data_IF_899505491071
#
_entry.id   IF_899505491071
#
_cell.length_a   1.000
_cell.length_b   1.000
_cell.length_c   1.000
_cell.angle_alpha   90.00
_cell.angle_beta   90.00
_cell.angle_gamma   90.00
#
_symmetry.space_group_name_H-M   'P 1'
#
loop_
_entity.id
_entity.type
_entity.pdbx_description
1 polymer ?
#
# COMPACT_ATOMS: atom_id res chain seq x y z
N UNK A 1 -3.22 -8.88 15.93
CA UNK A 1 -4.17 -8.34 14.85
C UNK A 1 -4.85 -9.73 14.02
N UNK A 2 -4.09 -10.55 13.79
CA UNK A 2 -4.16 -12.13 13.04
C UNK A 2 -5.06 -12.67 14.12
N UNK A 3 -5.38 -12.63 15.24
CA UNK A 3 -6.25 -13.08 16.07
C UNK A 3 -7.76 -12.25 15.98
N UNK A 4 -7.88 -10.86 15.17
CA UNK A 4 -8.79 -10.76 15.45
C UNK A 4 -9.20 -10.55 13.74
N UNK A 5 -8.53 -10.57 13.00
CA UNK A 5 -9.07 -10.73 11.77
C UNK A 5 -8.30 -11.91 10.87
N UNK A 6 -7.84 -12.92 11.47
CA UNK A 6 -7.02 -13.84 10.85
C UNK A 6 -5.87 -13.94 9.72
N UNK A 7 -4.41 -14.34 9.91
CA UNK A 7 -3.48 -14.13 8.97
C UNK A 7 -3.67 -14.13 7.59
N UNK A 8 -4.95 -15.02 7.11
CA UNK A 8 -4.93 -15.12 5.53
C UNK A 8 -5.68 -13.53 5.19
N UNK A 9 -6.05 -12.93 6.26
CA UNK A 9 -6.51 -11.49 5.83
C UNK A 9 -5.68 -10.44 5.69
N UNK A 10 -4.05 -10.71 6.14
CA UNK A 10 -3.01 -10.16 5.84
C UNK A 10 -2.87 -9.35 4.76
N UNK A 11 -2.89 -7.96 4.37
CA UNK A 11 -2.75 -7.68 3.22
C UNK A 11 -1.38 -7.19 2.78
N UNK A 12 -0.49 -6.38 3.72
CA UNK A 12 0.69 -5.96 3.18
C UNK A 12 1.31 -5.29 4.84
N UNK A 13 2.61 -5.52 4.97
CA UNK A 13 3.46 -5.13 5.84
C UNK A 13 4.27 -3.46 4.69
N UNK A 14 3.91 -2.09 4.89
CA UNK A 14 3.87 -1.06 4.40
C UNK A 14 5.59 -0.43 5.47
N UNK A 15 6.09 -0.09 4.60
CA UNK A 15 7.93 0.09 5.31
C UNK A 15 7.30 1.46 4.85
N UNK A 16 7.30 2.73 5.82
CA UNK A 16 7.22 3.96 6.01
C UNK A 16 8.73 4.51 5.96
N UNK A 17 9.67 5.03 5.91
CA UNK A 17 10.67 5.73 6.16
C UNK A 17 10.44 7.02 6.54
N UNK A 18 10.39 7.45 7.97
CA UNK A 18 10.02 8.62 9.09
C UNK A 18 11.28 9.48 9.04
N UNK A 19 12.14 9.18 8.42
CA UNK A 19 13.49 9.93 8.65
C UNK A 19 15.03 9.78 7.07
N UNK A 20 15.21 10.68 6.73
CA UNK A 20 16.37 10.82 5.15
C UNK A 20 17.57 9.89 6.22
N UNK A 21 18.14 9.51 5.85
CA UNK A 21 19.90 9.22 6.44
C UNK A 21 19.63 7.84 7.86
N UNK A 22 20.75 7.84 8.12
CA UNK A 22 21.19 7.20 9.41
C UNK A 22 21.62 8.11 10.46
N UNK A 23 20.49 7.80 11.64
CA UNK A 23 20.61 8.74 12.98
C UNK A 23 21.92 8.93 13.05
N UNK A 24 22.78 9.58 13.37
CA UNK A 24 24.32 9.56 14.15
C UNK A 24 24.61 9.06 15.13
N UNK A 25 23.66 8.80 16.51
CA UNK A 25 23.83 8.53 17.26
C UNK A 25 23.46 6.95 17.31
N UNK A 26 23.27 6.12 16.16
CA UNK A 26 22.75 4.52 16.00
C UNK A 26 23.88 3.91 16.11
N UNK A 27 24.11 3.46 17.16
CA UNK A 27 25.39 2.21 17.42
C UNK A 27 25.84 1.30 16.32
N UNK A 28 24.38 0.96 15.59
CA UNK A 28 24.53 -0.80 14.95
C UNK A 28 23.84 -0.13 13.94
N UNK A 29 22.43 -0.13 13.77
CA UNK A 29 21.75 -0.04 12.67
C UNK A 29 20.90 1.45 13.32
N UNK A 30 20.56 2.21 12.27
CA UNK A 30 20.06 3.10 12.49
C UNK A 30 18.30 3.08 12.24
N UNK A 31 17.78 2.74 13.06
CA UNK A 31 15.62 2.82 12.28
C UNK A 31 15.60 3.89 12.14
N UNK A 32 14.94 4.48 10.32
CA UNK A 32 14.67 5.81 10.12
C UNK A 32 13.41 4.76 9.14
N UNK A 33 13.07 3.96 9.80
CA UNK A 33 11.37 3.31 9.18
C UNK A 33 10.48 2.93 10.34
N UNK A 34 9.36 2.83 9.91
CA UNK A 34 8.24 2.46 10.51
C UNK A 34 7.67 1.02 10.22
N UNK A 35 6.81 0.70 10.47
CA UNK A 35 5.59 -0.75 9.97
C UNK A 35 4.80 -0.11 10.01
N UNK A 36 3.55 -0.32 9.14
CA UNK A 36 2.27 -0.07 8.96
C UNK A 36 1.64 -1.63 8.65
N UNK A 37 1.55 -2.15 9.40
CA UNK A 37 0.38 -3.47 9.05
C UNK A 37 -0.82 -3.40 8.63
N UNK A 38 -1.67 -4.15 7.26
CA UNK A 38 -2.41 -3.50 6.78
C UNK A 38 -3.16 -4.93 6.88
N UNK A 39 -4.12 -4.91 7.14
CA UNK A 39 -4.95 -6.15 7.48
C UNK A 39 -6.55 -5.52 7.02
N UNK A 40 -7.71 -6.84 6.54
CA UNK A 40 -8.69 -6.53 5.91
C UNK A 40 -9.32 -7.63 6.10
N UNK A 41 -10.97 -6.77 6.87
CA UNK A 41 -12.06 -8.10 7.09
C UNK A 41 -11.92 -9.32 6.24
N UNK A 42 -12.18 -8.56 5.25
CA UNK A 42 -12.49 -10.00 4.24
C UNK A 42 -11.15 -9.59 2.77
N UNK A 43 -10.66 -10.13 2.72
CA UNK A 43 -9.37 -9.42 1.41
C UNK A 43 -9.79 -9.78 -0.14
N UNK A 44 -10.57 -10.96 -0.26
CA UNK A 44 -11.25 -10.83 -1.51
C UNK A 44 -12.55 -9.49 -2.08
N UNK A 45 -13.01 -9.10 -0.95
CA UNK A 45 -13.86 -7.97 -1.12
C UNK A 45 -12.53 -6.26 -1.19
N UNK A 46 -11.59 -6.77 -0.88
CA UNK A 46 -10.50 -5.54 -0.56
C UNK A 46 -10.30 -4.39 -2.11
N UNK A 47 -10.46 -3.69 -1.93
CA UNK A 47 -10.11 -2.34 -3.05
C UNK A 47 -9.20 -1.43 -2.81
N UNK A 48 -8.13 -1.58 -3.58
CA UNK A 48 -6.93 -0.54 -2.98
C UNK A 48 -6.67 0.39 -4.34
N UNK A 49 -6.71 1.63 -4.67
CA UNK A 49 -6.15 2.06 -5.98
C UNK A 49 -4.30 1.87 -6.24
N UNK A 50 -4.79 1.21 -7.62
CA UNK A 50 -3.56 1.32 -7.89
C UNK A 50 -2.94 2.40 -8.45
N UNK A 51 -1.62 2.29 -8.80
CA UNK A 51 -0.68 3.43 -9.45
C UNK A 51 -1.14 4.02 -10.68
N UNK A 52 -1.27 4.82 -11.33
CA UNK A 52 -1.26 5.10 -12.74
C UNK A 52 0.11 5.00 -13.46
N UNK A 53 0.22 4.61 -14.70
CA UNK A 53 1.18 4.56 -15.37
C UNK A 53 0.94 5.98 -16.55
N UNK A 54 1.96 6.71 -16.73
CA UNK A 54 2.11 7.82 -17.48
C UNK A 54 2.21 6.59 -19.23
N UNK A 55 1.35 7.09 -20.41
CA UNK A 55 1.04 6.43 -21.39
C UNK A 55 2.67 6.97 -22.04
N UNK A 56 3.52 5.90 -21.95
CA UNK A 56 4.27 5.26 -22.89
C UNK A 56 3.61 4.46 -24.46
N UNK A 57 2.90 4.82 -24.46
CA UNK A 57 1.74 4.34 -25.53
C UNK A 57 2.37 3.32 -26.57
N UNK A 58 3.47 3.10 -26.91
CA UNK A 58 4.03 1.95 -28.12
C UNK A 58 4.19 0.73 -28.12
N UNK A 59 4.30 0.14 -26.73
CA UNK A 59 4.52 -1.14 -26.36
C UNK A 59 3.81 -2.45 -26.70
N UNK A 60 2.36 -1.98 -26.85
CA UNK A 60 0.99 -2.64 -26.47
C UNK A 60 0.22 -2.51 -27.68
N UNK A 61 0.34 -3.84 -28.92
CA UNK A 61 0.04 -3.88 -30.24
C UNK A 61 -1.31 -4.76 -30.77
N UNK A 62 -2.13 -5.25 -29.72
CA UNK A 62 -2.99 -6.35 -29.72
C UNK A 62 -4.25 -6.29 -29.03
N UNK A 63 -5.46 -5.76 -29.64
CA UNK A 63 -6.84 -5.47 -28.93
C UNK A 63 -7.57 -6.43 -29.98
N UNK A 64 -7.58 -7.59 -29.36
CA UNK A 64 -8.83 -8.34 -29.78
C UNK A 64 -10.24 -7.91 -29.10
N UNK A 65 -11.50 -7.72 -29.93
CA UNK A 65 -12.58 -7.36 -29.70
C UNK A 65 -13.50 -7.67 -28.60
N UNK A 66 -12.51 -9.65 -28.34
CA UNK A 66 -13.74 -10.57 -27.76
C UNK A 66 -12.94 -10.63 -26.92
N UNK A 67 -11.89 -11.05 -26.13
CA UNK A 67 -11.17 -11.11 -24.86
C UNK A 67 -10.71 -10.17 -23.60
N UNK A 68 -11.15 -10.10 -22.57
CA UNK A 68 -10.97 -9.33 -21.45
C UNK A 68 -8.99 -9.56 -20.75
N UNK A 69 -8.34 -9.10 -21.61
CA UNK A 69 -7.00 -9.21 -21.64
C UNK A 69 -6.04 -8.43 -22.65
N UNK A 70 -4.59 -7.64 -22.36
CA UNK A 70 -4.35 -7.08 -23.42
C UNK A 70 -2.56 -8.11 -22.99
N UNK A 71 -2.11 -8.18 -24.31
CA UNK A 71 -1.06 -8.76 -24.47
C UNK A 71 0.31 -7.56 -24.48
N UNK A 72 1.51 -7.76 -23.50
CA UNK A 72 2.42 -7.30 -24.11
C UNK A 72 3.32 -8.42 -24.87
N UNK A 73 3.96 -8.18 -26.02
CA UNK A 73 5.13 -8.39 -26.92
C UNK A 73 6.07 -8.01 -25.73
N UNK A 74 6.99 -8.55 -24.92
CA UNK A 74 8.13 -8.62 -24.43
C UNK A 74 9.00 -9.45 -24.57
N UNK A 75 10.30 -8.75 -25.07
CA UNK A 75 11.40 -9.92 -24.96
C UNK A 75 12.15 -10.86 -23.89
N UNK A 76 12.07 -11.87 -24.48
CA UNK A 76 12.18 -12.66 -23.26
C UNK A 76 13.39 -12.99 -22.02
N UNK A 77 14.64 -12.38 -23.43
CA UNK A 77 15.59 -12.03 -22.50
C UNK A 77 16.10 -10.32 -21.63
N UNK A 78 16.71 -10.15 -21.31
CA UNK A 78 17.19 -9.35 -20.37
C UNK A 78 18.72 -8.99 -21.18
N UNK A 79 18.24 -7.12 -21.40
CA UNK A 79 19.73 -6.58 -21.65
C UNK A 79 19.81 -5.48 -20.62
N UNK A 80 19.60 -5.66 -19.33
CA UNK A 80 20.83 -4.76 -18.58
C UNK A 80 21.67 -4.80 -18.51
N UNK A 81 22.50 -3.67 -18.54
CA UNK A 81 24.38 -3.32 -18.90
C UNK A 81 25.16 -4.65 -17.49
N UNK A 82 24.76 -4.90 -16.49
CA UNK A 82 25.08 -5.67 -15.82
C UNK A 82 24.84 -7.11 -15.09
N UNK A 83 23.80 -7.59 -15.36
CA UNK A 83 23.05 -8.88 -14.97
C UNK A 83 23.61 -9.95 -16.36
N UNK A 84 24.20 -11.02 -15.56
CA UNK A 84 25.06 -11.84 -16.57
C UNK A 84 24.13 -13.36 -15.99
N UNK A 85 24.77 -14.43 -17.35
CA UNK A 85 24.55 -15.87 -17.28
C UNK A 85 24.79 -16.36 -15.53
N UNK A 86 25.88 -15.91 -14.62
CA UNK A 86 26.28 -16.03 -13.38
C UNK A 86 25.50 -15.60 -12.43
N UNK A 87 24.89 -14.84 -12.59
CA UNK A 87 23.84 -14.05 -11.75
C UNK A 87 22.67 -15.18 -11.32
N UNK A 88 21.97 -15.52 -11.97
CA UNK A 88 21.28 -16.78 -11.96
C UNK A 88 21.05 -17.79 -12.98
N UNK A 89 22.33 -18.79 -12.79
CA UNK A 89 22.35 -20.23 -13.92
C UNK A 89 21.05 -20.57 -14.05
N UNK A 90 20.11 -21.03 -13.36
CA UNK A 90 18.56 -21.37 -13.46
C UNK A 90 18.37 -21.06 -14.82
N UNK A 91 18.39 -19.83 -15.36
CA UNK A 91 17.94 -19.01 -16.48
C UNK A 91 18.84 -19.54 -18.04
N UNK A 92 19.49 -20.22 -17.33
CA UNK A 92 20.96 -20.31 -19.09
C UNK A 92 19.98 -21.76 -19.16
N UNK A 93 19.54 -21.98 -20.21
CA UNK A 93 19.18 -23.06 -21.40
C UNK A 93 18.73 -22.19 -22.71
N UNK A 94 19.06 -23.73 -23.51
CA UNK A 94 19.00 -23.56 -24.74
C UNK A 94 17.30 -23.49 -25.26
N UNK A 95 17.01 -23.15 -26.26
CA UNK A 95 15.54 -23.37 -26.55
C UNK A 95 15.63 -23.78 -27.40
N UNK A 96 14.78 -24.99 -27.78
CA UNK A 96 15.06 -25.55 -29.31
C UNK A 96 13.59 -25.57 -29.81
N UNK A 97 13.94 -24.47 -31.41
CA UNK A 97 12.21 -24.13 -31.94
C UNK A 97 12.25 -24.70 -33.29
N UNK A 98 11.51 -25.64 -33.81
CA UNK A 98 10.57 -26.01 -34.74
C UNK A 98 10.30 -25.18 -35.57
N UNK A 99 10.31 -24.66 -36.23
CA UNK A 99 9.03 -23.32 -37.16
C UNK A 99 8.37 -24.25 -38.06
N UNK A 100 8.40 -25.32 -38.50
CA UNK A 100 7.47 -26.01 -39.19
C UNK A 100 6.08 -26.29 -38.35
N UNK A 101 6.41 -27.40 -37.16
CA UNK A 101 5.76 -27.73 -36.30
C UNK A 101 5.10 -26.96 -35.33
N UNK A 102 6.08 -25.55 -35.17
CA UNK A 102 5.72 -24.89 -33.89
C UNK A 102 5.81 -25.56 -32.64
N UNK A 103 6.80 -26.32 -32.80
CA UNK A 103 7.40 -26.88 -31.36
C UNK A 103 8.48 -26.42 -30.63
N UNK A 104 8.49 -26.73 -29.46
CA UNK A 104 9.73 -26.11 -28.58
C UNK A 104 10.23 -27.49 -28.02
N UNK A 105 11.73 -27.41 -27.24
CA UNK A 105 12.10 -28.18 -26.55
C UNK A 105 12.50 -27.29 -25.65
N UNK A 106 13.95 -27.65 -24.63
CA UNK A 106 14.31 -26.74 -23.95
C UNK A 106 15.69 -27.59 -23.36
N UNK A 107 16.96 -27.41 -22.95
CA UNK A 107 18.07 -28.23 -22.90
C UNK A 107 18.55 -27.25 -22.16
N UNK A 108 18.98 -27.41 -20.69
CA UNK A 108 19.65 -26.68 -19.34
C UNK A 108 21.06 -27.60 -19.12
N UNK A 109 21.78 -28.49 -19.75
CA UNK A 109 22.42 -28.61 -19.67
C UNK A 109 23.94 -28.08 -20.11
N UNK A 110 24.50 -26.89 -19.71
CA UNK A 110 25.06 -26.10 -20.15
C UNK A 110 26.46 -25.97 -19.07
N UNK A 111 27.55 -26.32 -19.68
CA UNK A 111 28.71 -26.22 -18.91
C UNK A 111 29.59 -24.92 -18.90
N UNK A 112 29.41 -24.46 -17.61
CA UNK A 112 29.87 -23.58 -16.89
C UNK A 112 31.22 -23.25 -17.16
N UNK A 113 31.92 -24.87 -16.51
CA UNK A 113 33.82 -24.21 -16.66
C UNK A 113 34.38 -24.05 -18.18
N UNK A 114 33.19 -23.70 -19.05
CA UNK A 114 34.15 -23.49 -20.35
C UNK A 114 33.73 -22.29 -20.92
N UNK A 115 33.41 -21.44 -19.78
CA UNK A 115 33.17 -20.10 -19.88
C UNK A 115 34.40 -19.42 -19.57
N UNK A 116 35.00 -18.58 -21.06
CA UNK A 116 36.08 -17.77 -20.98
C UNK A 116 35.54 -15.81 -20.35
N UNK A 117 36.44 -15.51 -20.23
CA UNK A 117 36.27 -13.87 -20.73
C UNK A 117 36.10 -13.35 -22.04
N UNK A 118 36.34 -14.08 -22.97
CA UNK A 118 36.12 -13.46 -24.22
C UNK A 118 35.49 -14.17 -25.49
N UNK A 119 33.88 -13.56 -25.11
CA UNK A 119 32.79 -14.32 -25.58
C UNK A 119 32.88 -14.00 -27.29
N UNK A 120 33.66 -14.05 -27.87
CA UNK A 120 33.73 -14.21 -29.99
C UNK A 120 33.34 -14.97 -30.24
N UNK A 121 32.99 -16.20 -29.57
CA UNK A 121 31.63 -17.08 -29.75
C UNK A 121 31.00 -18.13 -28.88
N UNK A 122 29.64 -17.96 -29.32
CA UNK A 122 28.66 -18.56 -28.63
C UNK A 122 28.94 -20.36 -28.39
N UNK A 123 29.41 -20.72 -29.20
CA UNK A 123 29.98 -22.35 -29.76
C UNK A 123 30.35 -23.17 -28.54
N UNK A 124 31.03 -22.10 -27.56
CA UNK A 124 31.82 -23.36 -26.14
C UNK A 124 30.75 -23.36 -25.23
N UNK A 125 29.93 -23.14 -25.05
CA UNK A 125 29.01 -23.41 -23.88
C UNK A 125 28.43 -24.15 -23.86
N UNK A 126 27.46 -24.08 -25.65
CA UNK A 126 26.28 -24.66 -25.81
C UNK A 126 26.63 -26.08 -26.67
N UNK A 127 27.64 -26.84 -26.63
CA UNK A 127 28.32 -27.77 -27.15
C UNK A 127 26.78 -28.50 -28.24
N UNK A 128 27.00 -28.07 -29.66
CA UNK A 128 25.94 -28.71 -30.11
C UNK A 128 26.23 -30.52 -30.82
N UNK A 129 27.72 -30.91 -30.04
CA UNK A 129 27.90 -32.26 -30.89
C UNK A 129 27.16 -33.00 -30.27
N UNK A 130 26.98 -32.95 -28.87
CA UNK A 130 26.08 -34.01 -28.39
C UNK A 130 24.94 -34.93 -29.69
N UNK A 131 25.23 -36.37 -29.19
CA UNK A 131 24.08 -36.89 -30.11
C UNK A 131 22.83 -36.87 -30.32
N UNK A 132 22.08 -36.33 -28.76
CA UNK A 132 20.69 -35.90 -28.70
C UNK A 132 20.58 -34.22 -29.43
N UNK A 133 21.51 -33.52 -29.67
CA UNK A 133 21.37 -32.22 -30.13
C UNK A 133 21.44 -32.47 -31.59
N UNK A 134 22.72 -32.91 -32.06
CA UNK A 134 22.50 -33.38 -33.72
C UNK A 134 21.23 -34.22 -34.27
N UNK A 135 20.23 -35.04 -32.95
CA UNK A 135 19.03 -35.49 -33.60
C UNK A 135 18.15 -34.53 -33.54
N UNK A 136 18.53 -33.39 -33.05
CA UNK A 136 17.09 -31.95 -32.55
C UNK A 136 17.45 -31.27 -33.86
N UNK A 137 18.63 -30.98 -34.31
CA UNK A 137 18.82 -30.50 -35.54
C UNK A 137 18.16 -31.43 -36.75
N UNK A 138 19.15 -32.36 -36.85
CA UNK A 138 18.66 -33.37 -37.80
C UNK A 138 16.66 -33.35 -37.94
N UNK A 139 15.96 -33.47 -37.03
CA UNK A 139 14.33 -33.36 -36.77
C UNK A 139 14.34 -31.77 -37.34
N UNK A 140 15.24 -30.82 -37.69
CA UNK A 140 14.62 -29.42 -38.16
C UNK A 140 14.53 -28.29 -36.68
N UNK A 141 14.93 -28.54 -35.57
CA UNK A 141 14.81 -27.53 -35.18
C UNK A 141 16.04 -26.97 -34.92
N UNK A 142 16.08 -25.36 -34.65
CA UNK A 142 16.90 -24.33 -34.49
C UNK A 142 17.18 -24.25 -33.24
N UNK A 143 18.43 -24.08 -32.41
CA UNK A 143 18.85 -23.90 -30.99
C UNK A 143 18.56 -22.13 -31.40
N UNK A 144 18.36 -21.64 -30.27
CA UNK A 144 18.00 -20.00 -29.63
C UNK A 144 18.47 -19.77 -28.39
N UNK A 145 19.39 -19.17 -27.49
CA UNK A 145 20.49 -18.88 -26.55
C UNK A 145 20.27 -17.19 -26.75
N UNK A 146 20.09 -16.84 -25.39
CA UNK A 146 19.85 -15.36 -24.86
C UNK A 146 21.36 -15.04 -25.50
N UNK A 147 21.03 -13.79 -26.51
CA UNK A 147 22.15 -12.88 -26.85
C UNK A 147 23.55 -12.63 -25.72
N UNK A 148 24.90 -12.41 -26.56
CA UNK A 148 25.54 -11.85 -25.82
C UNK A 148 25.46 -10.26 -25.34
N UNK A 149 25.51 -9.76 -24.45
CA UNK A 149 24.97 -8.58 -23.83
C UNK A 149 26.36 -7.26 -24.07
N UNK A 150 26.12 -6.28 -23.83
CA UNK A 150 27.27 -5.24 -24.86
C UNK A 150 28.30 -5.32 -23.26
N UNK A 151 30.10 -5.18 -23.68
CA UNK A 151 30.73 -5.83 -22.76
C UNK A 151 31.40 -7.33 -23.23
N UNK A 152 30.81 -7.87 -24.07
CA UNK A 152 31.06 -9.36 -24.72
C UNK A 152 31.06 -10.13 -23.29
N UNK A 153 29.36 -9.81 -22.58
CA UNK A 153 28.94 -11.23 -21.60
C UNK A 153 27.86 -11.97 -22.32
N UNK A 154 27.85 -12.91 -21.49
CA UNK A 154 26.99 -14.22 -21.40
C UNK A 154 25.23 -13.33 -21.24
N UNK A 155 24.26 -13.58 -22.05
CA UNK A 155 23.09 -12.73 -21.63
C UNK A 155 22.84 -14.16 -20.80
N UNK A 156 21.68 -14.00 -20.34
CA UNK A 156 20.12 -15.21 -19.66
C UNK A 156 19.02 -14.77 -19.95
N UNK A 157 17.93 -15.56 -19.63
CA UNK A 157 16.69 -15.51 -19.64
C UNK A 157 16.14 -14.69 -18.78
N UNK A 158 14.77 -14.08 -19.26
CA UNK A 158 14.31 -13.87 -17.59
C UNK A 158 13.20 -14.43 -16.50
N UNK A 159 13.30 -15.92 -17.44
CA UNK A 159 12.09 -16.53 -16.42
C UNK A 159 13.04 -18.02 -16.39
N UNK A 160 12.36 -18.76 -15.85
CA UNK A 160 13.07 -20.28 -15.99
C UNK A 160 12.71 -21.04 -17.24
N UNK A 161 13.21 -22.23 -17.20
CA UNK A 161 12.69 -23.13 -18.18
C UNK A 161 11.61 -23.51 -17.80
N UNK A 162 11.15 -24.03 -15.94
CA UNK A 162 9.71 -24.65 -16.16
C UNK A 162 8.72 -23.61 -16.54
N UNK A 163 8.92 -22.23 -16.31
CA UNK A 163 7.99 -21.17 -16.30
C UNK A 163 8.26 -21.01 -18.14
N UNK A 164 9.16 -21.51 -18.81
CA UNK A 164 9.07 -21.04 -20.29
C UNK A 164 8.16 -22.17 -20.85
N UNK A 165 8.59 -23.36 -20.26
CA UNK A 165 7.64 -25.00 -20.82
C UNK A 165 6.06 -24.68 -20.43
N UNK A 166 5.66 -23.64 -19.47
CA UNK A 166 4.13 -23.43 -19.02
C UNK A 166 3.70 -22.35 -20.01
N UNK A 167 4.66 -21.39 -19.95
CA UNK A 167 4.27 -20.13 -21.24
C UNK A 167 3.95 -20.76 -22.51
N UNK A 168 5.00 -21.99 -23.01
CA UNK A 168 4.76 -22.51 -24.04
C UNK A 168 3.44 -23.39 -23.92
N UNK A 169 3.25 -23.99 -23.47
CA UNK A 169 1.89 -25.14 -22.98
C UNK A 169 0.43 -23.74 -22.90
N UNK A 170 0.57 -22.41 -22.75
CA UNK A 170 -0.23 -21.63 -22.30
C UNK A 170 -0.54 -21.02 -23.91
N UNK A 171 0.20 -20.97 -24.65
CA UNK A 171 0.22 -20.72 -25.85
C UNK A 171 0.89 -18.89 -26.20
N UNK A 172 1.73 -18.57 -24.69
CA UNK A 172 1.93 -17.19 -24.39
C UNK A 172 3.79 -17.22 -24.68
N UNK A 173 4.23 -17.91 -25.92
CA UNK A 173 5.32 -17.53 -26.33
C UNK A 173 5.41 -17.26 -27.74
N UNK A 174 6.03 -16.48 -28.85
CA UNK A 174 6.53 -16.24 -30.06
C UNK A 174 7.73 -16.22 -30.30
N UNK A 175 8.54 -16.79 -31.43
CA UNK A 175 9.39 -16.59 -32.02
C UNK A 175 9.32 -15.58 -33.20
N UNK A 176 10.23 -14.82 -33.31
CA UNK A 176 10.61 -14.07 -34.94
C UNK A 176 11.94 -13.93 -35.03
N UNK A 177 12.18 -14.11 -36.17
CA UNK A 177 13.11 -13.95 -37.35
C UNK A 177 13.55 -12.48 -37.06
N UNK A 178 14.59 -11.70 -36.78
CA UNK A 178 15.24 -10.80 -36.80
C UNK A 178 16.50 -10.88 -37.14
N UNK A 179 16.34 -10.42 -38.82
CA UNK A 179 18.17 -10.26 -39.62
C UNK A 179 18.33 -12.09 -39.38
N UNK A 180 19.33 -12.21 -38.84
CA UNK A 180 20.20 -13.79 -39.40
C UNK A 180 19.49 -14.35 -38.00
N UNK A 181 18.83 -14.39 -36.88
CA UNK A 181 18.81 -14.73 -35.66
C UNK A 181 17.11 -14.51 -35.05
N UNK A 182 17.02 -15.75 -34.83
CA UNK A 182 15.74 -15.62 -33.89
C UNK A 182 15.78 -14.96 -32.55
N UNK A 183 14.71 -14.55 -32.27
CA UNK A 183 13.97 -13.51 -30.99
C UNK A 183 12.77 -14.86 -30.52
N UNK A 184 13.33 -15.06 -28.92
CA UNK A 184 11.84 -15.41 -28.22
C UNK A 184 11.38 -14.36 -27.67
N UNK A 185 10.03 -14.44 -27.52
CA UNK A 185 9.29 -13.17 -27.13
C UNK A 185 8.15 -14.04 -26.29
N UNK A 186 7.52 -13.21 -25.03
CA UNK A 186 6.60 -14.08 -24.26
C UNK A 186 5.58 -12.56 -24.41
N UNK A 187 4.28 -13.12 -24.43
CA UNK A 187 2.87 -12.26 -23.81
C UNK A 187 2.91 -12.08 -22.03
N UNK A 188 3.23 -10.72 -21.72
CA UNK A 188 3.04 -10.73 -21.07
C UNK A 188 0.99 -10.28 -20.60
N UNK A 189 0.70 -10.98 -19.40
CA UNK A 189 -1.00 -11.29 -20.09
C UNK A 189 -1.26 -10.36 -18.69
N UNK A 190 -2.32 -9.35 -19.14
CA UNK A 190 -2.83 -8.41 -18.22
C UNK A 190 -4.92 -8.74 -18.17
N UNK A 191 -5.22 -8.50 -17.18
CA UNK A 191 -6.61 -8.25 -17.54
C UNK A 191 -6.69 -6.70 -18.01
N UNK A 192 -7.26 -6.77 -18.60
CA UNK A 192 -8.20 -6.02 -19.51
C UNK A 192 -9.05 -5.25 -18.82
N UNK A 193 -9.22 -4.17 -18.26
CA UNK A 193 -10.13 -3.74 -16.88
C UNK A 193 -10.50 -2.46 -18.39
N UNK A 194 -12.11 -2.31 -18.83
CA UNK A 194 -12.57 -1.57 -20.05
C UNK A 194 -12.57 0.37 -19.35
N UNK A 195 -12.05 0.87 -20.24
CA UNK A 195 -12.05 2.57 -19.60
C UNK A 195 -10.68 2.84 -18.29
N UNK A 196 -9.97 1.69 -17.99
CA UNK A 196 -8.62 2.46 -17.41
C UNK A 196 -7.55 2.64 -17.96
N UNK A 197 -7.08 4.17 -17.14
CA UNK A 197 -5.58 4.43 -18.11
C UNK A 197 -4.98 3.14 -17.13
N UNK A 198 -3.93 2.61 -17.80
CA UNK A 198 -3.21 1.69 -17.45
C UNK A 198 -2.73 1.79 -15.70
N UNK A 199 -2.37 1.08 -14.96
CA UNK A 199 -2.50 0.89 -13.50
C UNK A 199 -1.42 -0.62 -12.87
N UNK A 200 -0.65 0.11 -12.04
CA UNK A 200 0.07 -0.98 -11.59
C UNK A 200 0.09 -1.36 -10.07
N UNK A 201 0.30 -2.21 -9.02
CA UNK A 201 0.09 -2.17 -8.17
C UNK A 201 1.12 -1.47 -7.13
N UNK A 202 0.71 -0.87 -6.07
CA UNK A 202 1.46 -0.29 -5.17
C UNK A 202 3.15 -0.72 -4.46
N UNK A 203 4.08 -0.54 -4.62
CA UNK A 203 5.14 -0.05 -3.83
C UNK A 203 4.59 -0.34 -2.38
N UNK A 204 5.40 -1.51 -1.37
CA UNK A 204 5.26 -1.59 -0.09
C UNK A 204 6.31 -0.91 0.78
N UNK A 205 7.09 -0.22 0.06
CA UNK A 205 8.09 0.61 0.91
C UNK A 205 7.92 2.36 0.02
N UNK A 206 7.61 2.90 1.03
CA UNK A 206 7.23 4.72 0.20
C UNK A 206 8.14 5.44 1.07
N UNK A 207 8.81 6.53 0.33
CA UNK A 207 9.31 7.82 0.93
C UNK A 207 8.70 8.84 -0.50
N UNK A 208 9.71 8.24 -1.34
CA UNK A 208 9.82 8.78 -2.50
C UNK A 208 8.45 9.13 -2.93
N UNK A 209 7.94 8.01 -3.78
CA UNK A 209 6.16 8.25 -3.83
C UNK A 209 5.33 9.23 -3.40
N UNK A 210 5.51 9.34 -1.97
CA UNK A 210 4.65 10.81 -1.03
C UNK A 210 5.13 12.20 -1.80
N UNK A 211 6.60 12.37 -1.79
CA UNK A 211 6.90 13.50 -2.48
C UNK A 211 6.71 13.74 -3.90
N UNK A 212 6.48 12.67 -4.44
CA UNK A 212 6.25 12.79 -5.98
C UNK A 212 4.90 13.21 -6.48
N UNK A 213 3.84 13.03 -5.03
CA UNK A 213 2.65 13.16 -5.10
C UNK A 213 2.05 14.54 -4.64
N UNK A 214 3.23 15.29 -4.04
CA UNK A 214 3.24 16.37 -3.28
C UNK A 214 3.62 17.75 -4.53
N UNK A 215 4.78 17.47 -5.44
CA UNK A 215 5.33 18.02 -6.51
C UNK A 215 4.31 18.23 -7.60
N UNK A 216 3.21 17.93 -7.83
CA UNK A 216 2.53 18.55 -8.70
C UNK A 216 1.33 19.29 -8.17
N UNK A 217 1.44 20.12 -7.81
CA UNK A 217 0.94 21.27 -6.63
C UNK A 217 1.94 22.79 -7.64
N UNK A 218 1.33 23.27 -8.37
CA UNK A 218 1.80 24.73 -8.95
C UNK A 218 2.84 25.14 -8.03
N UNK A 219 4.12 26.10 -8.35
CA UNK A 219 4.95 26.77 -8.14
C UNK A 219 4.84 27.19 -6.48
N UNK A 220 5.79 26.21 -5.60
CA UNK A 220 6.98 27.27 -4.67
C UNK A 220 7.24 25.56 -4.03
N UNK A 221 8.83 26.03 -3.71
CA UNK A 221 9.88 24.78 -3.13
C UNK A 221 9.00 24.74 -1.86
N UNK A 222 8.03 24.14 -1.05
CA UNK A 222 8.59 23.11 -0.05
C UNK A 222 7.86 21.66 0.14
N UNK A 223 8.87 20.49 -0.30
CA UNK A 223 8.39 19.09 -0.37
C UNK A 223 7.93 19.36 0.85
N UNK A 224 6.74 18.65 0.34
CA UNK A 224 5.65 18.12 2.15
C UNK A 224 6.02 17.12 2.12
N UNK A 225 7.03 16.75 3.53
CA UNK A 225 7.57 15.72 3.46
C UNK A 225 6.49 14.57 4.13
N UNK A 226 6.42 13.19 4.52
CA UNK A 226 5.82 12.72 5.66
C UNK A 226 7.06 12.33 6.38
N UNK A 227 7.42 13.36 6.97
CA UNK A 227 8.62 12.69 8.06
C UNK A 227 7.96 12.63 9.35
N UNK A 228 8.53 12.49 10.29
CA UNK A 228 8.06 13.09 11.94
C UNK A 228 8.30 14.41 11.89
N UNK A 229 8.82 14.95 11.62
CA UNK A 229 9.22 16.27 11.47
C UNK A 229 8.12 17.23 11.60
N UNK A 230 7.70 16.75 10.41
CA UNK A 230 5.94 17.18 9.66
C UNK A 230 4.99 17.56 10.71
N UNK A 231 4.94 15.81 11.22
CA UNK A 231 4.16 15.86 11.71
C UNK A 231 3.86 16.98 13.12
N UNK A 232 5.26 17.64 13.77
CA UNK A 232 5.43 18.00 14.79
C UNK A 232 5.48 19.60 14.42
N UNK A 233 6.17 20.15 13.18
CA UNK A 233 5.73 21.26 12.61
C UNK A 233 3.90 21.69 12.43
N UNK A 234 3.64 20.72 11.84
CA UNK A 234 2.18 20.79 11.54
C UNK A 234 1.30 21.39 13.10
N UNK A 235 1.19 20.57 14.02
CA UNK A 235 0.88 20.72 15.37
C UNK A 235 1.54 22.20 15.96
N UNK A 236 2.53 22.39 15.71
CA UNK A 236 3.37 23.71 16.06
C UNK A 236 2.41 24.81 15.73
N UNK A 237 2.42 25.03 13.98
CA UNK A 237 1.65 26.00 13.44
C UNK A 237 -0.30 26.25 13.38
N UNK A 238 -0.69 25.18 14.72
CA UNK A 238 -1.64 25.24 14.94
C UNK A 238 -1.99 25.87 16.84
N UNK A 239 -1.21 25.49 17.53
CA UNK A 239 -0.87 26.37 18.88
C UNK A 239 -0.12 27.10 18.95
N UNK A 240 0.78 28.00 17.94
CA UNK A 240 1.65 29.12 18.31
C UNK A 240 2.84 28.54 19.16
N UNK A 241 2.81 27.44 20.44
CA UNK A 241 3.85 27.17 21.33
C UNK A 241 4.33 25.68 21.06
N UNK A 242 5.74 25.36 21.82
CA UNK A 242 5.86 24.43 21.67
C UNK A 242 5.22 23.11 22.52
N UNK A 243 4.66 22.59 21.56
CA UNK A 243 3.64 21.54 21.74
C UNK A 243 4.43 20.36 23.16
N UNK A 244 3.42 20.16 23.85
CA UNK A 244 3.51 19.37 25.33
C UNK A 244 3.30 17.65 24.44
N UNK A 245 2.98 17.79 23.01
CA UNK A 245 2.70 16.35 22.33
C UNK A 245 4.14 15.62 21.94
N UNK A 246 4.52 14.75 22.26
CA UNK A 246 5.33 14.31 21.79
C UNK A 246 5.20 13.54 20.70
N UNK A 247 6.00 13.80 19.39
CA UNK A 247 5.70 12.89 18.19
C UNK A 247 4.21 12.75 17.47
N UNK A 248 3.83 13.70 17.03
CA UNK A 248 2.32 13.97 15.93
C UNK A 248 2.92 12.84 14.96
N UNK A 249 1.62 12.47 14.17
CA UNK A 249 1.52 11.40 13.17
C UNK A 249 1.72 12.80 12.01
N UNK A 250 2.67 11.89 10.66
CA UNK A 250 1.92 13.27 10.10
C UNK A 250 1.06 13.28 9.27
N UNK A 251 0.13 14.21 9.21
CA UNK A 251 -1.04 14.62 8.11
C UNK A 251 -0.79 13.84 6.92
N UNK A 252 -0.19 14.13 6.51
CA UNK A 252 0.36 13.78 4.31
C UNK A 252 0.58 12.00 4.33
N UNK A 253 0.79 11.35 5.59
CA UNK A 253 0.99 9.94 6.11
C UNK A 253 -0.27 9.18 6.43
N UNK A 254 -1.24 10.29 6.88
CA UNK A 254 -2.28 9.35 6.99
C UNK A 254 -3.53 9.96 5.73
N UNK A 255 -3.28 10.79 5.69
CA UNK A 255 -4.17 11.24 4.40
C UNK A 255 -3.62 10.32 2.89
N UNK A 256 -2.51 9.73 2.95
CA UNK A 256 -1.99 8.63 1.97
C UNK A 256 -2.91 7.73 2.21
N UNK A 257 -2.78 6.60 3.61
CA UNK A 257 -3.02 5.43 4.15
C UNK A 257 -5.06 5.77 3.59
N UNK A 258 -5.26 6.84 4.02
CA UNK A 258 -6.53 6.61 3.64
C UNK A 258 -7.07 7.03 2.21
N UNK A 259 -6.33 7.44 1.27
CA UNK A 259 -6.43 7.85 0.04
C UNK A 259 -6.03 6.59 -0.92
N UNK A 260 -5.13 5.37 -0.22
CA UNK A 260 -5.30 4.44 -0.53
C UNK A 260 -6.62 3.30 -1.40
N UNK A 261 -7.52 3.38 -0.43
CA UNK A 261 -8.73 3.30 -0.66
C UNK A 261 -9.72 3.88 -1.55
N UNK A 262 -10.14 3.89 -2.90
CA UNK A 262 -11.06 4.35 -3.73
C UNK A 262 -12.51 5.09 -3.02
N UNK A 263 -13.23 4.92 -2.05
CA UNK A 263 -13.92 5.28 -1.94
C UNK A 263 -14.20 6.69 -0.92
N UNK A 264 -14.86 7.67 -1.41
CA UNK A 264 -14.74 9.26 -0.71
C UNK A 264 -15.77 9.22 -0.10
N UNK A 265 -16.06 8.26 0.87
CA UNK A 265 -17.42 7.88 1.66
C UNK A 265 -17.11 6.85 3.06
N UNK A 266 -15.85 6.92 3.36
CA UNK A 266 -15.57 5.97 4.08
C UNK A 266 -15.58 6.28 5.61
N UNK A 267 -15.95 5.68 6.53
CA UNK A 267 -15.66 5.85 8.02
C UNK A 267 -14.14 5.26 8.64
N UNK A 268 -13.82 5.99 9.19
CA UNK A 268 -12.25 6.24 9.68
C UNK A 268 -12.78 6.02 11.12
N UNK A 269 -11.87 5.08 11.52
CA UNK A 269 -11.69 5.11 12.83
C UNK A 269 -10.03 4.72 13.50
N UNK A 270 -9.92 5.90 14.95
CA UNK A 270 -8.61 5.48 15.42
C UNK A 270 -8.72 5.71 16.55
N UNK A 271 -8.53 4.92 17.16
CA UNK A 271 -8.70 4.21 18.48
C UNK A 271 -7.32 4.67 19.35
N UNK A 272 -6.43 5.24 18.75
CA UNK A 272 -4.97 5.42 19.64
C UNK A 272 -5.08 6.97 19.27
N UNK A 273 -5.92 8.17 18.90
CA UNK A 273 -6.12 9.38 17.98
C UNK A 273 -4.95 10.10 18.48
N UNK A 274 -4.50 10.39 19.77
CA UNK A 274 -3.20 11.26 20.25
C UNK A 274 -3.94 12.43 20.14
N UNK A 275 -2.97 12.76 18.99
CA UNK A 275 -2.83 14.56 19.27
C UNK A 275 -4.01 14.94 17.85
N UNK A 276 -4.63 13.86 17.20
CA UNK A 276 -6.07 14.05 16.67
C UNK A 276 -5.67 14.21 14.57
N UNK A 277 -4.17 13.81 14.34
CA UNK A 277 -3.89 13.88 12.92
C UNK A 277 -5.10 13.38 11.93
N UNK A 278 -5.51 12.17 12.58
CA UNK A 278 -6.62 10.99 11.36
C UNK A 278 -7.53 12.25 11.26
N UNK A 279 -8.24 12.97 12.29
CA UNK A 279 -9.33 13.65 11.82
C UNK A 279 -8.89 14.98 10.89
N UNK A 280 -7.67 15.52 11.36
CA UNK A 280 -7.54 16.40 10.09
C UNK A 280 -7.47 16.10 8.85
N UNK A 281 -6.69 14.60 8.38
CA UNK A 281 -6.52 14.18 7.31
C UNK A 281 -7.69 13.85 6.82
N UNK A 282 -8.74 13.50 7.69
CA UNK A 282 -10.29 13.43 6.98
C UNK A 282 -10.90 15.04 6.44
N UNK A 283 -10.38 15.53 7.18
CA UNK A 283 -11.37 17.11 6.91
C UNK A 283 -10.61 17.41 5.67
N UNK A 284 -9.31 17.44 5.85
CA UNK A 284 -8.95 17.79 4.68
C UNK A 284 -9.13 16.89 3.25
N UNK A 285 -8.72 15.92 2.61
CA UNK A 285 -8.93 15.08 2.10
C UNK A 285 -10.52 15.38 1.51
N UNK A 286 -11.47 15.33 2.03
CA UNK A 286 -12.91 15.92 2.23
C UNK A 286 -13.05 17.31 1.35
N UNK A 287 -12.23 18.10 2.02
CA UNK A 287 -11.80 19.71 1.13
C UNK A 287 -11.51 19.48 0.06
N UNK A 288 -10.23 18.41 -0.05
CA UNK A 288 -9.35 18.63 -1.23
C UNK A 288 -10.07 17.78 -2.64
N UNK A 289 -10.84 16.62 -2.04
CA UNK A 289 -11.59 15.41 -3.08
C UNK A 289 -13.06 15.52 -3.75
N UNK A 290 -13.52 16.45 -2.44
CA UNK A 290 -15.00 16.76 -2.33
C UNK A 290 -15.71 15.19 -1.83
N UNK A 291 -14.80 14.91 -1.01
CA UNK A 291 -15.49 13.85 -0.47
C UNK A 291 -16.48 13.90 0.99
N UNK A 292 -17.10 13.19 1.23
CA UNK A 292 -18.09 12.82 2.24
C UNK A 292 -17.63 11.63 3.14
N UNK A 293 -16.42 11.46 4.18
CA UNK A 293 -15.74 10.69 4.82
C UNK A 293 -16.11 11.06 6.26
N UNK A 294 -16.25 10.33 7.26
CA UNK A 294 -16.45 10.44 8.45
C UNK A 294 -15.15 10.25 9.43
N UNK A 295 -14.75 10.92 10.12
CA UNK A 295 -13.51 9.82 11.39
C UNK A 295 -14.32 9.73 13.20
N UNK A 296 -14.72 8.80 13.86
CA UNK A 296 -14.45 8.16 15.20
C UNK A 296 -12.91 8.71 15.28
N UNK A 297 -13.27 9.36 16.58
CA UNK A 297 -11.45 9.50 17.46
C UNK A 297 -11.53 9.01 18.68
N UNK A 298 -10.93 8.04 18.89
CA UNK A 298 -10.82 8.10 20.65
C UNK A 298 -9.64 7.84 21.27
N UNK A 299 -9.59 9.05 22.04
CA UNK A 299 -8.01 8.46 22.59
C UNK A 299 -8.31 8.95 24.50
N UNK A 300 -7.31 8.58 25.27
CA UNK A 300 -7.59 8.50 26.52
C UNK A 300 -7.28 9.92 27.10
N UNK A 301 -7.93 10.73 27.83
CA UNK A 301 -7.18 11.69 28.45
C UNK A 301 -6.18 12.30 29.35
N UNK A 302 -5.34 11.15 29.19
CA UNK A 302 -4.04 11.10 29.93
C UNK A 302 -2.99 12.67 29.45
N UNK A 303 -2.71 13.15 31.32
CA UNK A 303 -1.92 14.86 30.73
C UNK A 303 -2.78 15.58 29.96
N UNK A 304 -4.21 15.40 30.01
CA UNK A 304 -5.11 16.16 29.26
C UNK A 304 -4.82 16.25 27.48
N UNK A 305 -4.66 15.22 26.76
CA UNK A 305 -4.41 14.87 25.87
C UNK A 305 -5.55 14.97 24.77
N UNK A 306 -6.26 14.59 25.67
CA UNK A 306 -8.13 14.42 24.34
C UNK A 306 -8.11 15.90 23.94
N UNK A 307 -8.06 16.82 25.32
CA UNK A 307 -9.26 17.85 25.57
C UNK A 307 -8.08 18.79 24.92
N UNK A 308 -6.99 19.20 25.74
CA UNK A 308 -5.79 20.20 25.19
C UNK A 308 -5.22 19.82 24.38
N UNK A 309 -5.58 18.92 23.24
CA UNK A 309 -4.35 18.70 21.85
C UNK A 309 -5.29 18.14 20.97
N UNK A 310 -5.80 16.76 20.75
CA UNK A 310 -6.76 16.43 20.22
C UNK A 310 -8.03 17.43 20.20
N UNK A 311 -8.84 17.79 20.93
CA UNK A 311 -10.23 18.57 20.90
C UNK A 311 -9.86 20.42 20.51
N UNK A 312 -8.96 20.32 20.95
CA UNK A 312 -8.36 21.62 20.67
C UNK A 312 -7.70 21.84 19.34
N UNK A 313 -7.26 20.71 18.75
CA UNK A 313 -6.86 20.94 17.47
C UNK A 313 -7.50 20.81 16.54
N UNK A 314 -8.64 19.80 16.70
CA UNK A 314 -9.56 20.06 15.31
C UNK A 314 -10.91 21.08 15.82
N UNK A 315 -10.71 21.92 16.86
CA UNK A 315 -11.79 22.56 17.16
C UNK A 315 -11.50 23.69 16.64
N UNK A 316 -9.97 23.98 16.67
CA UNK A 316 -8.74 25.16 16.02
C UNK A 316 -9.22 24.77 14.27
N UNK A 317 -9.07 23.97 13.65
CA UNK A 317 -8.86 24.09 12.45
C UNK A 317 -10.50 24.08 12.08
N UNK A 318 -11.43 23.56 12.73
CA UNK A 318 -12.62 23.57 12.01
C UNK A 318 -13.56 24.93 12.36
N UNK A 319 -13.06 25.42 13.40
CA UNK A 319 -13.61 26.88 13.29
C UNK A 319 -13.33 27.79 12.98
N UNK A 320 -11.46 27.79 12.72
CA UNK A 320 -10.72 29.05 12.10
C UNK A 320 -10.21 29.45 13.84
N UNK A 321 -10.69 29.23 14.90
CA UNK A 321 -10.34 29.78 16.33
C UNK A 321 -9.85 29.17 17.68
N UNK A 322 -9.18 29.17 18.38
CA UNK A 322 -9.14 28.57 19.83
C UNK A 322 -10.40 28.20 20.18
N UNK A 323 -10.27 27.18 21.29
CA UNK A 323 -11.43 27.38 22.13
C UNK A 323 -11.87 28.56 23.05
N UNK A 324 -10.70 29.08 23.17
CA UNK A 324 -11.02 30.32 24.31
C UNK A 324 -10.96 31.99 23.32
N UNK A 325 -11.20 31.63 21.70
CA UNK A 325 -11.23 32.66 20.92
C UNK A 325 -10.02 33.28 20.52
N UNK A 326 -8.82 32.47 20.68
CA UNK A 326 -7.64 32.51 20.40
C UNK A 326 -7.52 33.07 18.56
N UNK A 327 -7.33 33.62 17.61
CA UNK A 327 -6.78 33.45 16.29
C UNK A 327 -5.44 34.04 15.92
N UNK A 328 -4.56 34.28 16.63
CA UNK A 328 -3.38 33.86 16.56
C UNK A 328 -2.54 32.62 16.51
N UNK A 329 -2.74 31.85 14.65
CA UNK A 329 -1.84 31.20 15.16
C UNK A 329 -1.87 30.74 13.57
N UNK A 330 -0.29 30.53 13.09
CA UNK A 330 0.40 30.47 11.60
C UNK A 330 -0.83 29.38 10.72
N UNK A 331 -2.00 28.34 10.93
CA UNK A 331 -2.71 27.76 10.45
C UNK A 331 -3.59 28.19 9.40
N UNK A 332 -4.62 29.63 10.47
CA UNK A 332 -5.53 30.28 9.88
C UNK A 332 -4.93 31.30 8.81
N UNK A 333 -3.19 31.30 8.54
CA UNK A 333 -2.95 32.24 7.48
C UNK A 333 -3.15 31.80 5.96
N UNK A 334 -3.17 30.56 6.16
CA UNK A 334 -2.72 30.21 5.02
C UNK A 334 -3.57 29.12 4.40
N UNK A 335 -4.62 28.75 5.61
CA UNK A 335 -5.86 27.65 5.49
C UNK A 335 -7.28 28.29 6.00
N UNK A 336 -8.39 27.90 5.10
CA UNK A 336 -9.58 28.77 6.03
C UNK A 336 -10.40 27.76 6.21
N UNK A 337 -11.05 27.73 7.71
CA UNK A 337 -11.77 26.81 8.50
C UNK A 337 -12.47 25.40 7.74
N UNK A 338 -12.59 24.34 8.45
CA UNK A 338 -13.19 23.81 7.96
C UNK A 338 -14.97 23.76 7.81
N UNK A 339 -15.37 24.18 9.04
CA UNK A 339 -16.85 24.59 9.73
C UNK A 339 -17.95 23.41 9.42
N UNK A 340 -17.40 21.71 9.79
CA UNK A 340 -18.33 20.83 10.00
C UNK A 340 -19.05 20.83 11.08
N UNK A 341 -19.36 19.71 11.09
CA UNK A 341 -20.23 19.13 12.74
C UNK A 341 -19.18 18.72 13.69
N UNK A 342 -18.72 18.78 14.48
CA UNK A 342 -18.02 18.13 15.58
C UNK A 342 -18.24 18.06 17.15
N UNK A 343 -18.66 16.55 16.85
CA UNK A 343 -19.27 16.25 18.41
C UNK A 343 -18.61 15.47 19.19
N UNK A 344 -18.06 15.70 20.95
CA UNK A 344 -17.48 15.18 21.63
C UNK A 344 -18.09 14.46 22.53
N UNK A 345 -17.97 13.74 23.20
CA UNK A 345 -18.53 12.92 24.12
C UNK A 345 -17.38 12.51 25.17
N UNK A 346 -17.53 12.11 26.06
CA UNK A 346 -17.12 11.81 27.57
C UNK A 346 -17.49 10.67 28.02
N UNK A 347 -16.49 9.73 27.95
CA UNK A 347 -16.76 8.33 28.36
C UNK A 347 -16.89 8.62 30.36
N UNK A 348 -17.79 7.90 30.98
CA UNK A 348 -17.67 7.77 32.22
C UNK A 348 -18.12 6.73 32.69
N UNK A 349 -17.43 5.66 33.25
CA UNK A 349 -17.70 4.83 34.07
C UNK A 349 -18.09 4.63 34.95
N UNK A 350 -19.08 3.66 35.62
CA UNK A 350 -19.97 3.91 36.77
C UNK A 350 -19.60 2.35 37.36
N UNK A 351 -19.63 2.17 38.98
CA UNK A 351 -19.75 0.95 39.74
C UNK A 351 -20.55 0.41 39.25
N UNK A 352 -20.64 -0.92 38.75
CA UNK A 352 -22.02 -1.74 38.81
C UNK A 352 -22.07 -2.82 40.02
N UNK A 353 -21.48 -2.97 40.97
CA UNK A 353 -21.52 -3.35 41.70
C UNK A 353 -22.77 -3.58 42.84
N UNK A 354 -23.60 -4.42 42.53
CA UNK A 354 -24.72 -4.03 42.82
C UNK A 354 -25.26 -4.10 44.41
N UNK A 355 -23.64 -4.06 45.07
CA UNK A 355 -24.26 -4.16 47.02
C UNK A 355 -23.04 -2.87 47.26
N UNK A 356 -22.58 -2.26 47.11
CA UNK A 356 -22.41 -0.70 47.34
C UNK A 356 -22.77 0.66 47.39
N UNK A 357 -24.32 0.34 47.34
CA UNK A 357 -24.93 1.59 48.18
C UNK A 357 -24.86 3.04 46.70
N UNK A 358 -25.77 3.18 45.86
CA UNK A 358 -26.00 4.53 45.99
C UNK A 358 -27.22 4.52 44.61
N UNK A 359 -26.95 3.22 43.92
CA UNK A 359 -27.35 3.84 42.17
C UNK A 359 -28.50 2.80 42.09
N UNK A 360 -30.23 2.99 42.05
CA UNK A 360 -31.08 2.04 41.84
C UNK A 360 -31.14 1.76 40.47
N UNK A 361 -32.39 0.45 40.34
CA UNK A 361 -32.08 0.21 38.71
C UNK A 361 -32.75 1.03 37.77
N UNK A 362 -33.83 1.89 38.48
CA UNK A 362 -34.39 2.97 37.74
C UNK A 362 -33.42 4.24 37.48
N UNK A 363 -32.53 4.48 38.51
CA UNK A 363 -31.50 5.43 37.97
C UNK A 363 -30.32 5.17 36.95
N UNK A 364 -30.00 4.09 36.92
CA UNK A 364 -29.34 3.22 35.54
C UNK A 364 -30.25 3.14 34.35
N UNK A 365 -31.72 3.16 34.43
CA UNK A 365 -32.28 2.62 33.15
C UNK A 365 -32.41 3.97 32.72
N UNK A 366 -32.38 5.17 33.76
CA UNK A 366 -32.72 6.49 32.96
C UNK A 366 -31.39 7.28 32.33
N UNK A 367 -30.13 6.56 33.02
CA UNK A 367 -28.59 7.09 32.69
C UNK A 367 -28.26 6.60 31.08
N UNK A 368 -29.01 5.27 30.75
CA UNK A 368 -29.12 4.62 29.58
C UNK A 368 -29.31 5.12 28.48
N UNK A 369 -31.24 5.47 29.15
CA UNK A 369 -31.66 6.53 28.25
C UNK A 369 -31.23 7.87 27.43
N UNK A 370 -30.58 8.42 28.64
CA UNK A 370 -30.34 10.02 28.63
C UNK A 370 -28.75 9.74 27.76
N UNK A 371 -28.09 8.81 27.85
CA UNK A 371 -26.87 8.16 27.15
C UNK A 371 -27.21 8.13 25.57
N UNK A 372 -28.47 6.82 25.38
CA UNK A 372 -28.67 7.24 24.11
C UNK A 372 -29.28 8.45 23.42
N UNK A 373 -29.58 9.39 24.56
CA UNK A 373 -30.47 10.96 23.58
C UNK A 373 -29.09 11.79 23.15
N UNK A 374 -28.24 11.19 23.66
CA UNK A 374 -27.08 12.11 23.97
C UNK A 374 -26.05 11.40 22.56
N UNK A 375 -26.24 10.60 22.47
CA UNK A 375 -25.80 9.87 20.78
C UNK A 375 -27.17 9.85 19.89
N UNK A 376 -27.77 10.90 19.87
CA UNK A 376 -28.76 11.19 18.64
C UNK A 376 -29.81 10.13 18.55
N UNK A 377 -29.92 8.80 19.47
CA UNK A 377 -30.70 8.09 18.90
C UNK A 377 -31.98 7.90 19.63
N UNK A 378 -33.07 8.48 18.89
CA UNK A 378 -34.69 8.89 19.01
C UNK A 378 -34.94 7.49 18.58
N UNK A 379 -35.17 6.41 19.23
CA UNK A 379 -36.42 5.51 18.97
C UNK A 379 -37.17 5.52 20.28
N UNK A 380 -38.44 5.50 19.78
CA UNK A 380 -40.07 5.48 19.95
C UNK A 380 -39.80 5.29 21.51
N UNK A 381 -40.65 5.39 22.13
CA UNK A 381 -40.82 5.46 23.98
C UNK A 381 -41.48 4.01 24.61
N UNK A 382 -41.77 3.27 24.33
CA UNK A 382 -42.31 2.12 24.45
C UNK A 382 -41.85 0.56 24.87
N UNK A 383 -40.87 0.11 23.76
CA UNK A 383 -40.51 -1.06 23.28
C UNK A 383 -39.21 -1.73 24.68
N UNK A 384 -38.56 -1.01 25.90
CA UNK A 384 -37.25 -0.59 26.03
C UNK A 384 -37.34 -1.27 27.41
N UNK A 385 -38.56 -1.66 28.05
CA UNK A 385 -38.62 -1.94 29.65
C UNK A 385 -37.84 -3.15 30.08
N UNK A 386 -37.60 -4.46 29.47
CA UNK A 386 -37.24 -5.22 30.00
C UNK A 386 -35.99 -5.54 28.71
N UNK A 387 -35.89 -5.25 27.59
CA UNK A 387 -34.32 -5.42 27.13
C UNK A 387 -33.45 -4.20 27.00
N UNK A 388 -33.42 -3.18 28.18
CA UNK A 388 -32.35 -3.01 28.49
C UNK A 388 -31.79 -3.48 29.81
N UNK A 389 -32.22 -3.96 30.79
CA UNK A 389 -31.95 -4.68 31.50
C UNK A 389 -31.23 -5.83 30.98
N UNK A 390 -32.08 -6.92 30.11
CA UNK A 390 -31.40 -7.86 29.50
C UNK A 390 -30.01 -7.59 29.13
N UNK A 391 -29.80 -6.03 28.10
CA UNK A 391 -28.64 -5.74 27.80
C UNK A 391 -27.61 -5.19 29.20
N UNK A 392 -28.48 -4.81 29.71
CA UNK A 392 -26.68 -4.51 30.67
C UNK A 392 -26.12 -5.46 31.54
N UNK A 393 -27.25 -6.26 31.98
CA UNK A 393 -26.62 -7.85 32.62
C UNK A 393 -26.06 -8.33 31.78
N UNK A 394 -26.12 -8.24 30.53
CA UNK A 394 -25.15 -9.05 29.65
C UNK A 394 -23.38 -8.22 29.16
N UNK A 395 -23.86 -7.39 29.64
CA UNK A 395 -22.16 -6.16 29.43
C UNK A 395 -21.10 -7.14 30.27
N UNK A 396 -19.90 -7.25 29.89
CA UNK A 396 -19.22 -8.38 30.64
C UNK A 396 -18.02 -6.99 31.93
N UNK A 397 -18.43 -7.00 32.75
CA UNK A 397 -17.33 -6.38 34.03
C UNK A 397 -16.18 -6.17 33.45
N UNK A 398 -15.83 -4.81 33.51
CA UNK A 398 -14.46 -4.30 33.53
C UNK A 398 -13.79 -3.93 34.74
N UNK A 399 -13.21 -5.04 34.80
CA UNK A 399 -11.97 -5.04 36.32
C UNK A 399 -11.71 -3.55 35.81
N UNK A 400 -11.11 -2.54 36.69
CA UNK A 400 -9.80 -1.77 36.12
C UNK A 400 -8.75 -1.91 36.90
N UNK A 401 -7.70 -2.48 36.03
CA UNK A 401 -6.12 -3.02 36.23
C UNK A 401 -5.56 -1.96 37.78
N UNK A 402 -5.77 -2.27 39.03
CA UNK A 402 -4.96 -0.98 39.61
C UNK A 402 -3.60 -0.99 39.49
#
# INVERSE_FOLDING_TARGET
>A
MDEIFGEENFVANLVWMNAWGSKQDAKYFSQNHEYILVYAKNIKKLKIKKINIAENSDQWKWNDKIQKWEKKLAILQKGSNEETIFDRKKMAYIIWWNEKLNLFKTDNNIDFNLITEDLTTDTIIYDYSTSERQLLISQGYVPIIPKTVRKNKYGRWTVSEQTFLEKVKNNEVKVQKIKDSYQVFRYDVQDKIPNSKKQNPRSVVFNSTLNKLVENTDNHQQIQRASTSDGSLMLRSIFNFDSFFDFPKPVNLIKYIIDLFPSKNTRVLDFFAGSGTTGQAVLELNKEDGGSRSFVLVTNNENNIGQNVTYERLYRINKGQGTKGQKDFEWIKKNEAFDTSLNVFWSKTYNTSLLNNNITNQELKDKFKNLLKDFGINKDKEKFDDSVLKTLSSLRPYKEEN
#
